data_IF_748417453732
#
_entry.id   IF_748417453732
#
_cell.length_a   1.000
_cell.length_b   1.000
_cell.length_c   1.000
_cell.angle_alpha   90.00
_cell.angle_beta   90.00
_cell.angle_gamma   90.00
#
_symmetry.space_group_name_H-M   'P 1'
#
loop_
_entity.id
_entity.type
_entity.pdbx_description
1 polymer ?
#
# COMPACT_ATOMS: atom_id res chain seq x y z
N UNK A 1 66.19 10.37 -21.76
CA UNK A 1 66.97 11.38 -21.55
C UNK A 1 66.21 12.62 -20.93
N UNK A 2 66.35 13.34 -19.55
CA UNK A 2 66.36 14.02 -19.11
C UNK A 2 65.19 15.04 -19.63
N UNK A 3 64.28 15.20 -18.55
CA UNK A 3 64.10 16.06 -17.23
C UNK A 3 64.28 17.61 -17.43
N UNK A 4 63.46 18.70 -17.64
CA UNK A 4 63.89 20.16 -16.55
C UNK A 4 62.54 20.32 -16.29
N UNK A 5 62.15 19.99 -14.42
CA UNK A 5 61.61 21.50 -13.73
C UNK A 5 61.99 22.99 -13.93
N UNK A 6 60.93 23.58 -14.30
CA UNK A 6 61.14 25.43 -14.19
C UNK A 6 59.79 25.72 -13.22
N UNK A 7 60.87 26.37 -11.79
CA UNK A 7 60.23 26.78 -10.94
C UNK A 7 60.03 28.26 -11.14
N UNK A 8 58.66 28.79 -10.89
CA UNK A 8 58.67 30.56 -11.10
C UNK A 8 57.98 31.05 -10.02
N UNK A 9 58.56 31.73 -9.51
CA UNK A 9 58.27 32.15 -7.90
C UNK A 9 58.07 33.88 -8.46
N UNK A 10 56.35 34.54 -8.26
CA UNK A 10 56.84 35.92 -8.55
C UNK A 10 55.62 36.38 -7.37
N UNK A 11 56.20 36.72 -6.09
CA UNK A 11 55.81 38.30 -5.25
C UNK A 11 54.41 38.92 -4.83
N UNK A 12 54.06 38.66 -4.19
CA UNK A 12 52.94 39.43 -3.08
C UNK A 12 52.43 40.79 -3.78
N UNK A 13 51.25 41.16 -4.06
CA UNK A 13 50.66 42.83 -3.52
C UNK A 13 49.48 42.06 -2.57
N UNK A 14 49.73 42.88 -1.69
CA UNK A 14 48.54 42.60 -0.18
C UNK A 14 47.86 44.22 -0.55
N UNK A 15 46.84 44.30 -0.58
CA UNK A 15 45.60 45.23 0.04
C UNK A 15 44.39 44.63 0.74
N UNK A 16 44.36 45.30 1.98
CA UNK A 16 43.85 44.81 2.74
C UNK A 16 41.81 45.32 2.83
N UNK A 17 41.23 45.24 3.31
CA UNK A 17 40.02 45.20 4.59
C UNK A 17 38.90 45.16 3.38
N UNK A 18 37.70 44.67 3.67
CA UNK A 18 36.48 44.96 4.53
C UNK A 18 35.84 43.66 4.84
N UNK A 19 35.56 43.03 6.33
CA UNK A 19 34.74 42.41 6.43
C UNK A 19 32.90 43.00 6.06
N UNK A 20 31.95 41.86 5.77
CA UNK A 20 30.74 41.65 6.26
C UNK A 20 30.03 40.16 6.05
N UNK A 21 29.89 39.62 6.77
CA UNK A 21 29.20 38.23 6.73
C UNK A 21 27.68 38.75 6.06
N UNK A 22 26.84 38.02 5.26
CA UNK A 22 25.68 37.83 5.29
C UNK A 22 25.33 36.70 4.21
N UNK A 23 24.60 35.87 4.37
CA UNK A 23 23.31 35.41 3.42
C UNK A 23 23.90 34.36 2.00
N UNK A 24 23.86 32.95 1.99
CA UNK A 24 22.21 32.47 2.73
C UNK A 24 21.68 32.43 1.29
N UNK A 25 21.67 31.70 0.27
CA UNK A 25 21.06 31.63 -0.83
C UNK A 25 20.56 30.06 -1.17
N UNK A 26 19.80 29.67 -0.50
CA UNK A 26 18.76 28.52 -0.22
C UNK A 26 17.92 28.37 -1.88
N UNK A 27 18.49 27.38 -2.51
CA UNK A 27 17.30 26.94 -3.36
C UNK A 27 15.89 26.75 -3.17
N UNK A 28 14.72 27.02 -4.40
CA UNK A 28 13.86 26.92 -3.88
C UNK A 28 13.07 25.43 -3.43
N UNK A 29 12.42 25.50 -2.24
CA UNK A 29 11.98 24.42 -2.23
C UNK A 29 10.92 24.34 -2.75
N UNK A 30 9.93 23.80 -3.55
CA UNK A 30 8.84 23.15 -3.75
C UNK A 30 7.89 22.73 -2.71
N UNK A 31 6.78 22.80 -2.71
CA UNK A 31 5.70 22.32 -1.67
C UNK A 31 5.84 20.62 -1.56
N UNK A 32 6.52 20.23 -0.41
CA UNK A 32 6.41 19.31 0.00
C UNK A 32 5.09 18.62 0.67
N UNK A 33 3.85 18.61 0.40
CA UNK A 33 3.07 18.07 0.60
C UNK A 33 3.10 16.73 1.25
N UNK A 34 3.08 16.87 2.76
CA UNK A 34 2.95 15.88 3.43
C UNK A 34 1.55 15.05 3.67
N UNK A 35 2.17 13.92 3.68
CA UNK A 35 0.70 12.98 4.12
C UNK A 35 0.96 12.66 6.03
N UNK A 36 0.23 13.36 6.45
CA UNK A 36 0.31 13.29 8.12
C UNK A 36 -1.28 14.04 8.70
N UNK A 37 -2.12 13.63 8.09
CA UNK A 37 -3.13 13.49 8.69
C UNK A 37 -3.65 12.93 9.96
N UNK A 38 -2.97 13.17 11.21
CA UNK A 38 -3.26 12.94 12.45
C UNK A 38 -4.60 12.66 12.63
N UNK A 39 -5.28 11.92 12.88
CA UNK A 39 -6.95 11.99 13.58
C UNK A 39 -7.10 11.97 14.62
N UNK A 40 -8.16 12.06 14.63
CA UNK A 40 -8.41 12.61 16.68
C UNK A 40 -8.27 11.64 17.52
N UNK A 41 -8.09 11.56 18.88
CA UNK A 41 -8.34 10.86 19.58
C UNK A 41 -9.64 10.67 20.10
N UNK A 42 -10.05 9.13 19.03
CA UNK A 42 -11.35 8.21 19.36
C UNK A 42 -10.62 7.86 19.80
N UNK A 43 -11.76 6.72 21.01
CA UNK A 43 -11.15 5.41 21.61
C UNK A 43 -11.92 4.16 21.06
N UNK A 44 -12.14 4.42 19.77
CA UNK A 44 -12.19 3.53 18.74
C UNK A 44 -11.46 4.13 17.88
N UNK A 45 -10.89 2.29 16.89
CA UNK A 45 -9.72 2.32 16.26
C UNK A 45 -10.90 2.28 14.42
N UNK A 46 -12.49 2.56 14.59
CA UNK A 46 -13.28 2.51 13.31
C UNK A 46 -12.61 3.27 12.28
N UNK A 47 -12.26 3.16 10.87
CA UNK A 47 -12.56 4.04 10.36
C UNK A 47 -13.25 5.24 10.17
N UNK A 48 -12.86 6.16 9.33
CA UNK A 48 -13.67 7.22 9.61
C UNK A 48 -14.60 7.32 8.17
N UNK A 49 -15.72 8.17 7.79
CA UNK A 49 -16.01 7.91 6.31
C UNK A 49 -14.59 8.44 5.25
N UNK A 50 -14.72 8.39 4.00
CA UNK A 50 -13.75 8.90 3.50
C UNK A 50 -14.06 10.77 3.46
N UNK A 51 -13.17 11.19 2.85
CA UNK A 51 -13.64 12.75 3.19
C UNK A 51 -14.44 13.15 1.29
N UNK A 52 -14.96 14.20 1.50
CA UNK A 52 -15.72 14.40 0.67
C UNK A 52 -15.70 14.30 -1.06
N UNK A 53 -16.49 13.75 -1.58
CA UNK A 53 -15.81 13.80 -3.02
C UNK A 53 -15.09 12.42 -3.26
N UNK A 54 -14.61 11.71 -1.94
CA UNK A 54 -13.33 10.49 -2.49
C UNK A 54 -14.64 9.45 -2.13
N UNK A 55 -14.04 8.31 -3.00
CA UNK A 55 -14.58 7.10 -2.82
C UNK A 55 -13.92 6.11 -2.04
N UNK A 56 -14.50 5.16 -1.29
CA UNK A 56 -14.03 3.99 -0.78
C UNK A 56 -13.82 2.46 -1.19
N UNK A 57 -12.96 1.80 -1.14
CA UNK A 57 -12.87 0.25 -1.44
C UNK A 57 -12.16 -0.68 -0.89
N UNK A 58 -12.47 -1.82 -0.36
CA UNK A 58 -12.14 -2.28 0.46
C UNK A 58 -11.53 -3.73 0.05
N UNK A 59 -10.22 -4.38 0.59
CA UNK A 59 -9.82 -5.95 -0.26
C UNK A 59 -8.85 -6.34 0.73
N UNK A 60 -9.10 -7.69 0.74
CA UNK A 60 -8.58 -8.87 1.20
C UNK A 60 -7.49 -9.82 0.38
N UNK A 61 -6.16 -9.61 0.51
CA UNK A 61 -5.57 -10.26 -0.33
C UNK A 61 -4.06 -11.03 0.33
N UNK A 62 -4.36 -11.68 1.26
CA UNK A 62 -3.21 -11.93 2.14
C UNK A 62 -2.99 -10.78 3.48
N UNK A 63 -1.51 -11.11 3.11
CA UNK A 63 -0.73 -9.70 4.10
C UNK A 63 -0.62 -8.41 3.52
N UNK A 64 -1.63 -7.97 4.73
CA UNK A 64 -2.06 -6.11 4.15
C UNK A 64 -0.37 -5.66 3.82
N UNK A 65 0.56 -5.73 4.46
CA UNK A 65 1.88 -5.41 4.03
C UNK A 65 2.29 -5.22 2.64
N UNK A 66 1.79 -6.24 2.17
CA UNK A 66 2.17 -6.73 0.56
C UNK A 66 0.73 -6.13 -0.57
N UNK A 67 -0.19 -6.14 0.35
CA UNK A 67 -1.30 -5.35 -0.15
C UNK A 67 -1.65 -3.79 -0.22
N UNK A 68 -0.99 -3.18 0.64
CA UNK A 68 -1.03 -1.79 0.27
C UNK A 68 -0.55 -0.99 -0.91
N UNK A 69 1.25 -1.58 -1.15
CA UNK A 69 2.07 -0.99 -1.72
C UNK A 69 1.56 -0.78 -3.19
N UNK A 70 0.65 -1.95 -3.79
CA UNK A 70 -0.18 -2.03 -5.38
C UNK A 70 -0.94 -0.88 -5.57
N UNK A 71 -2.10 -0.30 -4.55
CA UNK A 71 -2.91 0.55 -4.36
C UNK A 71 -2.29 1.91 -4.22
N UNK A 72 -1.36 1.98 -3.35
CA UNK A 72 -0.52 3.67 -3.22
C UNK A 72 0.17 3.86 -4.65
N UNK A 73 0.70 2.85 -5.68
CA UNK A 73 0.92 3.01 -7.33
C UNK A 73 0.34 3.93 -8.02
N UNK A 74 -1.35 3.73 -7.62
CA UNK A 74 -1.99 3.95 -8.77
C UNK A 74 -2.85 5.64 -9.02
N UNK A 75 -2.32 6.44 -9.72
CA UNK A 75 -2.48 7.68 -9.81
C UNK A 75 -4.35 7.96 -9.51
N UNK A 76 -4.31 8.95 -8.71
CA UNK A 76 -6.02 9.09 -8.11
C UNK A 76 -6.26 8.33 -7.05
N UNK A 77 -5.45 7.43 -6.31
CA UNK A 77 -5.49 6.84 -5.21
C UNK A 77 -4.56 7.62 -3.92
N UNK A 78 -5.32 8.15 -2.74
CA UNK A 78 -5.10 9.14 -2.36
C UNK A 78 -4.46 8.75 -0.72
N UNK A 79 -5.31 7.41 -0.49
CA UNK A 79 -4.51 6.90 0.88
C UNK A 79 -5.14 5.72 0.71
N UNK A 80 -4.03 4.57 1.31
CA UNK A 80 -4.00 3.21 2.04
C UNK A 80 -4.17 3.14 2.94
N UNK A 81 -5.37 1.88 3.50
CA UNK A 81 -4.75 1.97 5.17
C UNK A 81 -5.37 0.41 5.80
N UNK A 82 -4.17 -0.14 6.15
CA UNK A 82 -3.97 -1.22 6.89
C UNK A 82 -4.75 -1.46 7.85
N UNK A 83 -5.66 -2.56 8.35
CA UNK A 83 -6.49 -2.92 8.73
C UNK A 83 -7.81 -4.26 8.58
N UNK A 84 -8.14 -4.44 9.88
CA UNK A 84 -9.10 -5.37 9.69
C UNK A 84 -10.32 -5.39 9.47
N UNK A 85 -11.48 -6.04 8.94
CA UNK A 85 -13.00 -6.44 8.61
C UNK A 85 -13.33 -7.52 8.45
N UNK A 86 -14.83 -7.81 8.32
CA UNK A 86 -15.26 -9.46 7.43
C UNK A 86 -15.47 -10.11 8.89
N UNK A 87 -15.05 -9.38 10.68
CA UNK A 87 -15.44 -10.56 11.46
C UNK A 87 -16.27 -9.54 12.59
N UNK A 88 -16.64 -10.50 13.06
CA UNK A 88 -17.63 -9.69 14.61
C UNK A 88 -17.10 -9.03 15.48
N UNK A 89 -16.00 -9.38 15.94
CA UNK A 89 -14.94 -8.61 16.87
C UNK A 89 -15.28 -6.95 16.88
N UNK A 90 -15.04 -6.30 17.57
CA UNK A 90 -15.37 -4.56 17.86
C UNK A 90 -13.99 -4.32 18.27
N UNK A 91 -13.10 -3.56 17.72
CA UNK A 91 -11.76 -2.65 18.17
C UNK A 91 -10.73 -3.56 18.52
N UNK A 92 -10.50 -4.95 17.85
CA UNK A 92 -9.33 -6.12 17.54
C UNK A 92 -8.36 -5.34 17.45
N UNK A 93 -7.24 -5.94 18.06
CA UNK A 93 -6.04 -5.77 17.91
C UNK A 93 -5.01 -6.83 17.22
N UNK A 94 -4.14 -6.33 16.72
CA UNK A 94 -3.36 -7.60 15.75
C UNK A 94 -3.15 -8.88 16.45
N UNK A 95 -3.31 -8.31 17.97
CA UNK A 95 -2.93 -9.60 18.84
C UNK A 95 -4.15 -10.77 18.57
N UNK A 96 -4.92 -9.76 18.93
CA UNK A 96 -6.53 -11.05 18.43
C UNK A 96 -6.48 -11.52 16.94
N UNK A 97 -6.35 -10.33 16.43
CA UNK A 97 -6.72 -10.99 14.66
C UNK A 97 -5.32 -12.00 14.32
N UNK A 98 -3.93 -12.02 14.47
CA UNK A 98 -3.39 -13.05 14.52
C UNK A 98 -3.77 -14.17 14.39
N UNK A 99 -4.10 -14.34 15.86
CA UNK A 99 -4.62 -15.74 16.22
C UNK A 99 -5.50 -16.63 15.82
N UNK A 100 -6.50 -15.62 15.05
CA UNK A 100 -7.50 -16.37 14.15
C UNK A 100 -8.72 -16.23 14.57
N UNK A 101 -8.68 -16.37 15.92
CA UNK A 101 -10.18 -16.28 16.57
C UNK A 101 -11.21 -15.24 16.43
N UNK A 102 -10.93 -14.22 15.85
CA UNK A 102 -11.26 -13.10 15.94
C UNK A 102 -13.01 -12.78 14.66
N UNK A 103 -12.68 -14.01 13.50
CA UNK A 103 -13.31 -13.46 12.59
C UNK A 103 -13.21 -12.53 11.38
N UNK A 104 -11.93 -11.49 11.52
CA UNK A 104 -11.35 -10.85 10.84
C UNK A 104 -10.48 -11.15 9.88
N UNK A 105 -10.27 -10.54 9.21
CA UNK A 105 -9.11 -10.76 7.87
C UNK A 105 -8.37 -9.24 7.60
N UNK A 106 -6.99 -9.80 7.29
CA UNK A 106 -6.00 -8.46 6.59
C UNK A 106 -6.20 -8.10 5.81
N UNK A 107 -6.73 -6.68 5.51
CA UNK A 107 -7.69 -5.90 4.88
C UNK A 107 -6.71 -4.36 4.56
N UNK A 108 -6.94 -4.16 3.37
CA UNK A 108 -7.02 -2.95 3.31
C UNK A 108 -7.85 -1.77 3.19
N UNK A 109 -7.99 -0.27 3.11
CA UNK A 109 -8.72 0.41 2.80
C UNK A 109 -8.09 1.52 1.88
N UNK A 110 -8.78 1.50 0.88
CA UNK A 110 -7.95 2.60 -0.19
C UNK A 110 -9.45 3.51 -0.79
N UNK A 111 -8.81 4.71 -0.22
CA UNK A 111 -9.64 6.19 -0.53
C UNK A 111 -9.13 6.69 -2.09
N UNK A 112 -9.68 6.43 -2.45
CA UNK A 112 -9.57 7.43 -4.03
C UNK A 112 -10.82 8.30 -4.75
N UNK A 113 -10.16 9.10 -5.43
CA UNK A 113 -11.01 9.96 -6.57
C UNK A 113 -11.42 9.23 -7.26
N UNK A 114 -12.76 8.60 -7.54
CA UNK A 114 -13.54 8.03 -8.90
C UNK A 114 -13.49 8.89 -10.39
N UNK A 115 -13.09 10.24 -10.03
CA UNK A 115 -12.58 11.28 -11.31
C UNK A 115 -11.72 10.71 -11.72
N UNK A 116 -10.57 10.63 -11.28
CA UNK A 116 -9.06 10.03 -11.65
C UNK A 116 -9.11 8.49 -12.14
N UNK A 117 -9.69 7.70 -10.94
CA UNK A 117 -9.37 6.05 -10.45
C UNK A 117 -10.56 5.49 -10.65
N UNK A 118 -11.22 4.50 -11.44
CA UNK A 118 -12.21 3.74 -11.33
C UNK A 118 -12.33 2.72 -10.84
N UNK A 119 -13.05 2.07 -9.85
CA UNK A 119 -13.03 1.28 -8.98
C UNK A 119 -12.67 -0.38 -9.90
N UNK A 120 -12.91 -0.85 -11.34
CA UNK A 120 -12.50 -1.48 -12.51
C UNK A 120 -10.87 -0.98 -12.04
N UNK A 121 -10.22 -0.73 -12.38
CA UNK A 121 -8.77 -0.42 -12.34
C UNK A 121 -8.13 -0.70 -10.83
N UNK A 122 -8.87 -0.60 -9.46
CA UNK A 122 -8.50 -1.20 -8.22
C UNK A 122 -8.15 -2.63 -8.32
N UNK A 123 -9.98 -3.24 -8.92
CA UNK A 123 -10.21 -4.78 -9.11
C UNK A 123 -9.39 -5.51 -9.45
N UNK A 124 -8.84 -4.56 -11.20
CA UNK A 124 -7.24 -5.08 -11.75
C UNK A 124 -6.30 -4.78 -11.04
N UNK A 125 -5.62 -3.91 -10.25
CA UNK A 125 -4.41 -3.99 -9.21
C UNK A 125 -5.05 -5.24 -8.28
N UNK A 126 -6.33 -5.73 -7.82
CA UNK A 126 -6.73 -6.59 -6.70
C UNK A 126 -6.23 -7.71 -7.10
N UNK A 127 -6.61 -8.15 -8.55
CA UNK A 127 -6.55 -9.53 -9.14
C UNK A 127 -4.73 -9.83 -9.35
N UNK A 128 -4.01 -8.76 -9.51
CA UNK A 128 -3.00 -8.98 -9.76
C UNK A 128 -2.05 -8.74 -8.64
N UNK A 129 -2.16 -8.79 -7.85
CA UNK A 129 -1.54 -8.40 -6.28
C UNK A 129 -1.69 -9.73 -5.32
N UNK A 130 -2.23 -10.74 -5.72
CA UNK A 130 -2.67 -12.01 -5.10
C UNK A 130 -3.07 -13.36 -5.75
N UNK A 131 -3.19 -14.48 -5.02
CA UNK A 131 -3.66 -15.87 -5.87
C UNK A 131 -5.08 -15.52 -5.65
N UNK A 132 -5.97 -16.00 -6.66
CA UNK A 132 -7.40 -15.58 -6.45
C UNK A 132 -8.13 -16.96 -6.67
N UNK A 133 -7.15 -18.08 -6.47
CA UNK A 133 -7.33 -19.42 -6.35
C UNK A 133 -7.46 -20.28 -5.00
N UNK A 134 -7.53 -19.30 -4.07
CA UNK A 134 -6.70 -19.81 -3.07
C UNK A 134 -7.29 -19.54 -1.17
N UNK A 135 -8.00 -19.87 -1.00
CA UNK A 135 -9.07 -19.81 0.48
C UNK A 135 -8.56 -19.99 1.94
N UNK A 136 -7.42 -20.80 1.74
CA UNK A 136 -6.92 -21.14 3.09
C UNK A 136 -6.14 -19.84 3.55
N UNK A 137 -5.85 -18.67 3.36
CA UNK A 137 -4.83 -17.43 3.24
C UNK A 137 -3.78 -17.71 2.26
N UNK A 138 -3.17 -16.72 2.15
CA UNK A 138 -1.90 -16.58 0.95
C UNK A 138 -0.70 -16.87 1.05
N UNK A 139 -0.18 -17.21 0.19
CA UNK A 139 1.36 -18.06 0.14
C UNK A 139 2.11 -18.35 1.49
N UNK A 140 2.84 -17.90 2.38
CA UNK A 140 3.23 -18.46 3.21
C UNK A 140 2.33 -18.17 4.51
N UNK A 141 0.90 -17.15 4.12
CA UNK A 141 0.52 -16.53 5.18
C UNK A 141 -0.53 -17.12 5.47
N UNK A 142 -1.20 -18.37 6.17
CA UNK A 142 -2.30 -19.25 6.52
C UNK A 142 -2.84 -18.92 7.40
N UNK A 143 -4.09 -19.18 7.30
CA UNK A 143 -5.50 -19.20 8.31
C UNK A 143 -6.41 -17.81 7.55
N UNK A 144 -7.19 -18.28 8.46
CA UNK A 144 -8.83 -17.61 8.10
C UNK A 144 -8.19 -15.82 7.85
N UNK A 145 -7.09 -15.49 9.09
CA UNK A 145 -7.10 -14.21 9.27
C UNK A 145 -6.40 -13.59 7.38
N UNK A 146 -6.26 -14.57 6.78
CA UNK A 146 -5.49 -13.85 5.50
C UNK A 146 -6.06 -14.44 4.41
N UNK A 147 -7.83 -14.84 4.50
CA UNK A 147 -8.35 -15.25 3.63
C UNK A 147 -8.77 -14.14 2.34
N UNK A 148 -8.89 -14.32 1.05
CA UNK A 148 -9.14 -13.21 0.25
C UNK A 148 -10.84 -13.10 0.57
N UNK A 149 -10.80 -11.60 -0.04
CA UNK A 149 -12.00 -11.08 -0.12
C UNK A 149 -12.05 -9.51 -0.38
N UNK A 150 -13.51 -9.65 -1.10
CA UNK A 150 -13.77 -8.20 -1.64
C UNK A 150 -15.01 -7.44 -0.51
N UNK A 151 -14.74 -6.37 -0.26
CA UNK A 151 -15.66 -5.94 1.01
C UNK A 151 -16.54 -4.54 -0.03
N UNK A 152 -17.65 -4.73 -0.79
CA UNK A 152 -17.85 -4.02 -1.20
C UNK A 152 -19.27 -2.72 -0.42
N UNK A 153 -19.26 -1.84 -0.95
CA UNK A 153 -19.79 -0.62 -0.27
C UNK A 153 -20.97 0.08 -1.07
N UNK A 154 -21.03 -0.43 -2.43
CA UNK A 154 -22.94 -0.20 -2.26
C UNK A 154 -22.74 -1.16 -4.07
N UNK A 155 -24.20 -1.09 -4.64
CA UNK A 155 -24.08 -2.07 -5.53
C UNK A 155 -23.61 -2.13 -6.73
N UNK A 156 -23.46 -0.49 -7.00
CA UNK A 156 -22.34 -0.43 -8.33
C UNK A 156 -20.84 -1.16 -8.38
N UNK A 157 -20.62 -1.09 -7.24
CA UNK A 157 -19.41 -2.36 -6.38
C UNK A 157 -19.34 -3.37 -6.39
N UNK A 158 -20.46 -4.07 -5.82
CA UNK A 158 -20.91 -5.05 -6.37
C UNK A 158 -21.24 -5.60 -7.74
N UNK A 159 -21.53 -5.07 -8.49
CA UNK A 159 -21.92 -5.12 -10.02
C UNK A 159 -20.61 -5.55 -10.50
N UNK A 160 -19.58 -4.45 -10.21
CA UNK A 160 -18.28 -4.46 -10.87
C UNK A 160 -17.78 -5.69 -10.35
N UNK A 161 -17.57 -5.84 -9.24
CA UNK A 161 -16.49 -7.22 -8.66
C UNK A 161 -17.11 -8.41 -9.56
N UNK A 162 -18.35 -8.54 -9.69
CA UNK A 162 -19.19 -10.18 -9.47
C UNK A 162 -18.64 -9.70 -11.29
N UNK A 163 -18.58 -8.90 -12.15
CA UNK A 163 -18.05 -8.76 -13.48
C UNK A 163 -16.63 -9.02 -14.06
N UNK A 164 -15.97 -8.22 -12.57
CA UNK A 164 -14.57 -8.47 -12.61
C UNK A 164 -14.01 -9.68 -12.37
N UNK A 165 -14.49 -10.22 -11.56
CA UNK A 165 -14.32 -11.60 -11.17
C UNK A 165 -15.10 -12.29 -12.52
N UNK A 166 -16.37 -12.74 -13.03
CA UNK A 166 -16.69 -13.75 -14.41
C UNK A 166 -15.02 -12.74 -14.95
N UNK A 167 -15.06 -11.88 -16.09
CA UNK A 167 -14.24 -11.65 -16.53
C UNK A 167 -12.59 -12.60 -16.38
N UNK A 168 -12.08 -12.65 -15.18
CA UNK A 168 -10.60 -13.13 -14.63
C UNK A 168 -11.19 -14.57 -14.93
N UNK A 169 -12.03 -15.56 -14.70
CA UNK A 169 -12.44 -16.81 -14.65
C UNK A 169 -12.51 -16.92 -16.25
N UNK A 170 -13.38 -16.11 -16.61
CA UNK A 170 -13.43 -15.81 -18.73
C UNK A 170 -11.70 -16.39 -19.37
N UNK A 171 -10.78 -15.21 -18.65
CA UNK A 171 -9.72 -15.05 -19.55
C UNK A 171 -8.96 -16.91 -19.37
N UNK A 172 -8.99 -17.68 -18.68
CA UNK A 172 -8.45 -18.97 -18.69
C UNK A 172 -6.79 -18.72 -18.39
N UNK A 173 -6.73 -17.61 -17.47
CA UNK A 173 -5.38 -17.46 -16.75
C UNK A 173 -5.22 -18.01 -15.77
N UNK A 174 -6.09 -18.42 -15.03
CA UNK A 174 -6.38 -19.62 -13.80
C UNK A 174 -6.57 -20.61 -14.30
N UNK A 175 -6.42 -22.23 -14.06
CA UNK A 175 -7.02 -23.26 -14.56
C UNK A 175 -7.98 -23.55 -12.99
N UNK A 176 -7.63 -23.21 -11.67
CA UNK A 176 -8.64 -23.39 -11.03
C UNK A 176 -9.55 -22.49 -10.87
N UNK A 177 -10.53 -22.76 -9.94
CA UNK A 177 -11.67 -21.47 -9.91
C UNK A 177 -10.94 -20.30 -9.48
N UNK A 178 -11.84 -19.42 -9.26
CA UNK A 178 -11.80 -17.92 -8.95
C UNK A 178 -12.64 -17.91 -7.70
N UNK A 179 -11.87 -17.73 -6.37
CA UNK A 179 -12.57 -18.19 -5.38
C UNK A 179 -13.14 -17.32 -4.49
N UNK A 180 -12.53 -16.02 -4.93
CA UNK A 180 -12.57 -15.05 -4.41
C UNK A 180 -14.33 -14.79 -3.79
N UNK A 181 -14.74 -14.18 -2.66
CA UNK A 181 -15.70 -13.87 -1.97
C UNK A 181 -16.12 -11.88 -1.97
N UNK A 182 -17.04 -11.98 -2.51
CA UNK A 182 -17.59 -10.45 -2.72
C UNK A 182 -18.87 -10.28 -1.84
N UNK A 183 -18.75 -9.69 -0.51
CA UNK A 183 -19.46 -9.49 0.70
C UNK A 183 -19.91 -8.15 0.94
N UNK A 184 -21.08 -7.81 1.82
CA UNK A 184 -21.09 -6.39 2.05
C UNK A 184 -20.09 -6.13 2.58
N UNK A 185 -19.55 -4.51 3.19
CA UNK A 185 -18.79 -4.03 3.57
C UNK A 185 -19.61 -3.87 5.28
N UNK A 186 -18.75 -4.37 6.17
CA UNK A 186 -18.94 -3.97 7.37
C UNK A 186 -17.94 -2.75 7.89
N UNK A 187 -18.12 -2.42 9.37
CA UNK A 187 -16.55 -1.73 9.96
C UNK A 187 -15.67 -1.92 9.72
N UNK A 188 -15.00 -0.86 9.40
CA UNK A 188 -12.84 -1.32 9.04
C UNK A 188 -12.39 -0.78 10.06
N UNK A 189 -11.10 -1.66 10.85
CA UNK A 189 -10.44 -1.33 11.77
C UNK A 189 -9.50 -0.76 12.02
N UNK A 190 -8.83 -0.07 12.03
CA UNK A 190 -7.49 0.67 11.40
C UNK A 190 -6.53 -0.66 12.12
N UNK A 191 -5.38 -0.77 11.40
CA UNK A 191 -4.49 -1.20 12.53
C UNK A 191 -3.48 -0.70 13.04
N UNK A 192 -2.77 -0.94 13.86
CA UNK A 192 -1.67 -0.12 14.52
C UNK A 192 -1.01 0.47 13.78
N UNK A 193 -0.46 1.33 14.43
CA UNK A 193 0.39 2.95 13.57
C UNK A 193 1.92 2.35 12.64
N UNK A 194 2.10 1.07 13.48
CA UNK A 194 3.18 0.10 13.26
C UNK A 194 3.11 -0.70 12.07
N UNK A 195 1.93 -0.92 11.65
CA UNK A 195 1.02 -1.98 10.71
C UNK A 195 1.23 -0.93 9.35
N UNK A 196 0.78 0.60 9.31
CA UNK A 196 0.52 1.09 8.32
C UNK A 196 1.60 1.76 7.16
N UNK A 197 1.94 1.91 5.97
CA UNK A 197 3.16 2.16 5.76
C UNK A 197 4.45 0.91 5.77
N UNK A 198 4.52 -0.13 6.34
CA UNK A 198 5.29 -0.97 6.55
C UNK A 198 6.45 -0.65 5.86
N UNK A 199 5.90 -1.47 4.36
CA UNK A 199 7.55 -1.40 3.18
C UNK A 199 7.92 -0.35 3.37
N UNK A 200 7.95 1.56 3.78
CA UNK A 200 8.42 2.41 3.30
C UNK A 200 9.08 2.44 4.98
N UNK A 201 8.45 2.17 6.33
CA UNK A 201 9.32 2.05 7.45
C UNK A 201 10.21 1.41 8.03
N UNK A 202 9.72 -0.08 7.51
CA UNK A 202 10.99 -1.12 7.25
C UNK A 202 11.25 -2.16 6.26
N UNK A 203 11.92 -1.14 5.41
CA UNK A 203 11.84 -1.87 4.29
C UNK A 203 12.96 -2.84 3.87
N UNK A 204 14.12 -3.01 4.86
CA UNK A 204 14.84 -4.36 4.87
C UNK A 204 13.51 -5.52 5.19
N UNK A 205 12.95 -5.15 6.13
CA UNK A 205 12.08 -6.33 6.71
C UNK A 205 11.62 -6.98 5.90
N UNK A 206 10.21 -5.91 5.60
CA UNK A 206 9.32 -5.83 4.41
C UNK A 206 9.92 -6.36 3.54
N UNK A 207 10.76 -7.06 2.50
CA UNK A 207 11.74 -7.09 1.90
C UNK A 207 12.21 -8.36 1.68
N UNK A 208 13.24 -8.72 2.85
CA UNK A 208 12.79 -10.38 2.94
C UNK A 208 11.99 -11.07 3.07
N UNK A 209 11.00 -10.75 4.16
CA UNK A 209 9.41 -11.53 4.23
C UNK A 209 8.77 -11.85 2.81
N UNK A 210 8.71 -10.31 2.15
CA UNK A 210 8.20 -10.50 0.73
C UNK A 210 9.35 -11.98 -0.14
N UNK A 211 10.20 -11.28 -0.21
CA UNK A 211 11.17 -12.65 -1.14
C UNK A 211 10.99 -13.76 -0.48
N UNK A 212 10.65 -13.82 0.33
CA UNK A 212 10.72 -15.49 1.09
C UNK A 212 9.23 -15.92 1.25
N UNK A 213 7.88 -15.10 0.75
CA UNK A 213 6.75 -15.16 0.62
C UNK A 213 6.39 -16.09 -0.28
N UNK A 214 6.60 -16.15 -1.52
CA UNK A 214 6.10 -17.09 -2.57
C UNK A 214 5.42 -16.14 -3.77
N UNK A 215 5.26 -15.03 -2.84
CA UNK A 215 4.39 -13.97 -3.80
C UNK A 215 4.55 -13.63 -4.84
N UNK A 216 5.41 -12.99 -5.08
CA UNK A 216 6.42 -12.44 -6.82
C UNK A 216 6.77 -13.50 -7.67
N UNK A 217 6.93 -14.83 -7.21
CA UNK A 217 7.40 -15.79 -7.90
C UNK A 217 5.71 -16.38 -8.39
N UNK A 218 5.19 -16.06 -7.63
CA UNK A 218 4.04 -16.37 -8.53
C UNK A 218 3.18 -15.40 -9.33
N UNK A 219 3.24 -14.43 -8.69
CA UNK A 219 2.93 -13.15 -9.46
C UNK A 219 3.31 -13.14 -11.21
N UNK A 220 4.99 -13.23 -10.96
CA UNK A 220 6.05 -12.89 -12.28
C UNK A 220 5.26 -14.31 -12.98
N UNK A 221 5.11 -15.60 -12.93
CA UNK A 221 4.54 -16.45 -13.57
C UNK A 221 3.24 -16.48 -14.09
N UNK A 222 1.97 -15.76 -13.41
CA UNK A 222 1.01 -15.83 -13.58
C UNK A 222 0.79 -14.41 -14.83
N UNK A 223 1.25 -13.17 -14.49
CA UNK A 223 0.94 -12.08 -15.18
C UNK A 223 2.24 -11.72 -15.93
N UNK A 224 3.90 -11.95 -15.72
CA UNK A 224 4.73 -11.13 -16.83
C UNK A 224 4.97 -12.58 -18.15
N UNK A 225 3.73 -12.68 -18.51
CA UNK A 225 4.11 -13.80 -19.95
C UNK A 225 3.70 -13.09 -21.04
#
# INVERSE_FOLDING_TARGET
MRRFLVLGLMMASVVGCKSTAEGGEGAPKGPASAPGSVMPLSDSTEAPPPPAGLAVATFAGGCFWCMEPPFEKVDGVQAVYSGYTGGPERNPTYKQVSHGGTGHTESVRVIYDPKVVSYDKLLDTFWRSMDPTDAGGQFVDRGSQYRPAIFVHDEAQRAAAEKSKAALQASGRFSAPIIVPIVDAGPFWLAEDYHQDFYKKSPDHYHGYRAGSGRDQFLKKVWDK
#
